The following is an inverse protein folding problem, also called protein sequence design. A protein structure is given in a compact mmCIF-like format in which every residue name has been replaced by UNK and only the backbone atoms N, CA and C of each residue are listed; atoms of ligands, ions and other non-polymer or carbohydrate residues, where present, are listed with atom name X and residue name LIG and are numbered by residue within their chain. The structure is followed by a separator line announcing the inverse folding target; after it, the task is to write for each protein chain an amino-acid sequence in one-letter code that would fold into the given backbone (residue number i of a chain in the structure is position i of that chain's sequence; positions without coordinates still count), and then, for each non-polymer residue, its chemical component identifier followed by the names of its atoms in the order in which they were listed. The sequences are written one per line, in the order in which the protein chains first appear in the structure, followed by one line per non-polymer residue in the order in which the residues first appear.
data_IF_466072645250
#
_entry.id   IF_466072645250
#
_cell.length_a   1.000
_cell.length_b   1.000
_cell.length_c   1.000
_cell.angle_alpha   90.00
_cell.angle_beta   90.00
_cell.angle_gamma   90.00
#
_symmetry.space_group_name_H-M   'P 1'
#
loop_
_entity.id
_entity.type
_entity.pdbx_description
1 polymer ?
#
# COMPACT_ATOMS: atom_id res chain seq x y z
N UNK A 1 16.35 2.91 -5.32
CA UNK A 1 16.15 1.60 -4.27
C UNK A 1 14.64 1.59 -3.46
N UNK A 2 13.89 0.88 -3.58
CA UNK A 2 13.02 0.70 -2.79
C UNK A 2 12.72 0.80 -1.02
N UNK A 3 11.81 1.15 -0.62
CA UNK A 3 11.88 1.05 0.86
C UNK A 3 12.08 -0.20 1.74
N UNK A 4 11.19 -1.38 1.32
CA UNK A 4 11.73 -3.13 1.17
C UNK A 4 12.61 -2.95 1.03
N UNK A 5 13.84 -2.16 -0.09
CA UNK A 5 15.34 -2.83 -0.73
C UNK A 5 15.34 -3.51 -1.78
N UNK A 6 16.05 -3.92 -2.27
CA UNK A 6 16.57 -4.45 -3.44
C UNK A 6 15.93 -5.93 -3.77
N UNK A 7 15.76 -6.05 -4.80
CA UNK A 7 15.26 -7.67 -5.08
C UNK A 7 16.13 -8.40 -5.33
N UNK A 8 15.95 -9.94 -4.28
CA UNK A 8 16.92 -11.25 -4.67
C UNK A 8 16.85 -12.06 -5.57
N UNK A 9 17.92 -12.35 -5.88
CA UNK A 9 18.30 -13.13 -7.08
C UNK A 9 17.70 -14.31 -7.06
N UNK A 10 17.52 -15.41 -7.61
CA UNK A 10 17.13 -16.57 -7.74
C UNK A 10 15.70 -16.62 -6.80
N UNK A 11 14.71 -15.69 -6.87
CA UNK A 11 13.15 -15.75 -6.20
C UNK A 11 11.92 -14.80 -6.76
N UNK A 12 11.02 -15.32 -6.60
CA UNK A 12 10.02 -15.15 -6.92
C UNK A 12 8.77 -13.79 -6.42
N UNK A 13 8.10 -13.03 -7.06
CA UNK A 13 7.95 -11.91 -6.74
C UNK A 13 6.47 -11.82 -7.73
N UNK A 14 5.82 -11.38 -6.91
CA UNK A 14 4.45 -10.83 -7.30
C UNK A 14 4.17 -10.25 -7.90
N UNK A 15 3.69 -9.04 -8.75
CA UNK A 15 3.97 -7.63 -9.53
C UNK A 15 2.39 -7.39 -9.68
N UNK A 16 2.81 -6.11 -10.03
CA UNK A 16 1.24 -5.26 -10.11
C UNK A 16 2.20 -4.01 -11.38
N UNK A 17 2.23 -4.15 -12.25
CA UNK A 17 3.18 -3.02 -13.40
C UNK A 17 2.50 -1.54 -13.78
N UNK A 18 2.91 -0.43 -13.15
CA UNK A 18 2.30 0.68 -13.69
C UNK A 18 1.93 0.70 -15.72
N UNK A 19 1.03 0.79 -15.68
CA UNK A 19 0.55 1.12 -17.83
C UNK A 19 0.49 2.44 -17.85
N UNK A 20 1.13 3.42 -19.37
CA UNK A 20 0.03 4.50 -19.50
C UNK A 20 -1.56 4.51 -19.53
N UNK A 21 -2.09 3.45 -20.03
CA UNK A 21 -3.81 2.95 -19.78
C UNK A 21 -3.93 2.20 -18.75
N UNK A 22 -2.97 2.38 -17.61
CA UNK A 22 -3.63 1.82 -16.29
C UNK A 22 -4.40 2.93 -15.81
N UNK A 23 -5.19 2.42 -14.54
CA UNK A 23 -5.85 3.58 -13.63
C UNK A 23 -4.55 3.99 -12.79
N UNK A 24 -5.15 4.89 -11.82
CA UNK A 24 -4.71 5.58 -10.88
C UNK A 24 -4.75 4.85 -9.63
N UNK A 25 -3.14 4.67 -9.19
CA UNK A 25 -3.12 3.92 -7.49
C UNK A 25 -4.44 3.97 -6.58
N UNK A 26 -5.20 5.74 -6.65
CA UNK A 26 -6.13 6.03 -5.99
C UNK A 26 -7.15 5.20 -5.60
N UNK A 27 -7.59 4.68 -7.78
CA UNK A 27 -8.81 3.78 -7.50
C UNK A 27 -8.51 2.42 -7.10
N UNK A 28 -7.32 2.00 -6.77
CA UNK A 28 -7.10 0.11 -6.03
C UNK A 28 -6.74 0.88 -4.35
N UNK A 29 -6.83 1.91 -3.45
CA UNK A 29 -7.61 2.29 -2.65
C UNK A 29 -8.56 1.68 -1.72
N UNK A 30 -8.53 1.63 -0.74
CA UNK A 30 -9.74 1.22 -0.11
C UNK A 30 -10.07 2.13 1.24
N UNK A 31 -10.72 3.22 0.77
CA UNK A 31 -11.31 4.54 0.91
C UNK A 31 -13.00 4.03 1.40
N UNK A 32 -13.26 3.57 2.84
CA UNK A 32 -12.42 3.45 3.80
C UNK A 32 -11.76 2.38 4.34
N UNK A 33 -10.82 1.90 4.75
CA UNK A 33 -9.95 0.85 4.92
C UNK A 33 -10.86 -0.32 5.57
N UNK A 34 -10.54 -1.68 5.06
CA UNK A 34 -11.66 -2.86 5.78
C UNK A 34 -10.36 -3.54 7.08
N UNK A 35 -11.18 -3.37 8.15
CA UNK A 35 -10.44 -3.76 9.34
C UNK A 35 -10.40 -5.24 9.34
N UNK A 36 -9.00 -5.13 9.74
CA UNK A 36 -8.89 -7.12 9.66
C UNK A 36 -8.15 -7.23 11.06
N UNK A 37 -8.46 -8.35 11.73
CA UNK A 37 -7.79 -9.28 13.05
C UNK A 37 -6.97 -10.27 12.62
N UNK A 38 -5.34 -9.41 12.28
CA UNK A 38 -4.22 -10.03 11.45
C UNK A 38 -3.12 -9.64 12.56
N UNK A 39 -2.76 -10.20 13.09
CA UNK A 39 -1.06 -10.58 13.55
C UNK A 39 -0.09 -9.95 12.42
N UNK A 40 0.94 -9.71 13.16
CA UNK A 40 1.86 -8.91 11.20
C UNK A 40 2.79 -10.34 11.31
N UNK A 41 2.64 -10.42 9.97
CA UNK A 41 3.51 -11.82 9.34
C UNK A 41 4.53 -11.51 7.91
N UNK A 42 5.62 -11.69 8.47
CA UNK A 42 6.82 -11.87 7.87
C UNK A 42 6.72 -11.99 6.21
N UNK A 43 5.98 -12.91 5.97
CA UNK A 43 5.82 -13.70 4.17
C UNK A 43 4.34 -13.52 3.74
N UNK A 44 3.95 -13.15 3.26
CA UNK A 44 3.01 -13.41 2.47
C UNK A 44 2.25 -14.70 2.52
N UNK A 45 0.92 -14.44 2.52
CA UNK A 45 -0.35 -15.54 3.09
C UNK A 45 -1.24 -15.22 1.91
N UNK A 46 -1.81 -16.48 1.79
CA UNK A 46 -2.99 -16.79 1.21
C UNK A 46 -4.61 -16.54 2.12
N UNK A 47 -5.24 -15.41 1.32
CA UNK A 47 -6.40 -15.28 2.03
C UNK A 47 -7.68 -15.12 0.99
N UNK A 48 -8.59 -16.28 1.47
CA UNK A 48 -9.81 -16.77 0.32
C UNK A 48 -10.39 -15.73 0.91
N UNK A 49 -11.26 -15.48 -0.04
CA UNK A 49 -12.56 -14.27 -0.06
C UNK A 49 -13.74 -15.59 -0.14
N UNK A 50 -14.23 -15.49 1.12
CA UNK A 50 -15.51 -16.52 1.30
C UNK A 50 -16.47 -16.19 0.55
N UNK A 51 -17.02 -14.87 -0.10
CA UNK A 51 -17.79 -14.49 -0.98
C UNK A 51 -17.70 -14.72 -2.25
N UNK A 52 -16.67 -15.10 -3.03
CA UNK A 52 -16.31 -15.05 -4.36
C UNK A 52 -15.63 -17.07 -4.51
N UNK A 53 -15.02 -17.06 -3.17
CA UNK A 53 -14.03 -18.45 -2.99
C UNK A 53 -12.90 -18.06 -4.03
N UNK A 54 -12.31 -16.95 -4.46
CA UNK A 54 -10.94 -16.60 -4.90
C UNK A 54 -9.97 -16.50 -3.89
N UNK A 55 -8.55 -16.45 -3.80
CA UNK A 55 -7.59 -17.00 -3.11
C UNK A 55 -6.99 -15.51 -3.72
N UNK A 56 -6.95 -14.70 -2.44
CA UNK A 56 -5.74 -13.20 -2.66
C UNK A 56 -4.80 -13.57 -1.89
N UNK A 57 -3.71 -12.75 -2.29
CA UNK A 57 -2.53 -12.59 -1.26
C UNK A 57 -2.46 -11.52 -0.24
N UNK A 58 -2.39 -11.73 0.96
CA UNK A 58 -1.98 -10.62 1.90
C UNK A 58 -0.95 -10.50 2.25
N UNK A 59 -0.23 -8.97 2.48
CA UNK A 59 1.03 -9.01 2.45
C UNK A 59 0.55 -7.70 3.46
N UNK A 60 1.88 -8.06 4.56
CA UNK A 60 2.01 -6.81 5.89
C UNK A 60 2.99 -6.07 5.32
N UNK A 61 2.46 -4.52 5.41
CA UNK A 61 3.30 -3.67 5.23
C UNK A 61 3.96 -3.12 6.35
N UNK A 62 5.57 -3.27 6.87
CA UNK A 62 6.05 -3.21 7.96
C UNK A 62 6.22 -1.66 8.22
N UNK A 63 5.63 -1.33 9.59
CA UNK A 63 5.98 0.12 9.74
C UNK A 63 7.62 0.34 9.95
N UNK A 64 8.25 0.13 10.25
CA UNK A 64 9.75 -0.09 10.25
C UNK A 64 10.35 0.58 8.41
N UNK A 65 9.56 0.21 7.72
CA UNK A 65 10.12 0.67 6.46
C UNK A 65 8.80 1.52 5.45
N UNK A 66 7.92 1.88 5.95
CA UNK A 66 6.84 2.79 5.77
C UNK A 66 5.77 2.82 6.85
N UNK A 67 6.14 4.01 7.70
CA UNK A 67 5.62 4.35 9.17
C UNK A 67 4.05 4.42 8.51
N UNK A 68 3.79 5.26 7.39
CA UNK A 68 2.37 5.18 7.33
C UNK A 68 1.80 4.13 5.85
N UNK A 69 0.70 4.05 5.88
CA UNK A 69 0.27 3.34 4.56
C UNK A 69 0.54 4.51 3.40
N UNK A 70 0.56 5.58 3.66
CA UNK A 70 0.61 6.73 2.06
C UNK A 70 1.97 6.60 2.29
N UNK A 71 2.58 5.92 2.57
CA UNK A 71 4.55 5.85 2.49
C UNK A 71 4.78 4.63 1.44
N UNK A 72 3.66 3.46 1.57
CA UNK A 72 3.80 2.48 0.76
C UNK A 72 2.76 2.87 -0.62
N UNK A 73 1.30 3.59 -0.27
CA UNK A 73 0.93 3.88 -1.59
C UNK A 73 1.63 4.97 -2.76
N UNK A 74 2.60 6.23 -2.23
CA UNK A 74 3.14 6.43 -2.83
C UNK A 74 4.59 5.85 -3.68
N UNK A 75 5.11 5.54 -2.62
CA UNK A 75 6.43 4.28 -3.95
C UNK A 75 5.80 3.83 -4.46
N UNK A 76 4.82 2.84 -4.75
CA UNK A 76 3.43 1.63 -5.24
C UNK A 76 3.49 2.63 -6.97
N UNK A 77 2.87 3.68 -6.53
CA UNK A 77 2.25 4.81 -7.78
C UNK A 77 3.28 4.95 -8.63
N UNK A 78 4.97 5.34 -8.33
CA UNK A 78 5.75 5.52 -8.74
C UNK A 78 6.44 4.26 -9.68
N UNK A 79 7.23 3.42 -8.78
CA UNK A 79 7.61 2.29 -9.10
C UNK A 79 6.88 0.91 -9.16
N UNK A 80 5.28 0.98 -9.36
CA UNK A 80 4.68 -0.16 -9.38
C UNK A 80 4.72 -0.96 -8.08
N UNK A 81 4.10 -2.36 -7.95
CA UNK A 81 4.51 -3.37 -6.82
C UNK A 81 4.89 -4.45 -7.35
N UNK A 82 6.01 -4.77 -6.57
CA UNK A 82 6.61 -5.97 -6.40
C UNK A 82 6.80 -6.61 -5.22
N UNK A 83 6.29 -7.70 -4.45
CA UNK A 83 6.63 -8.59 -3.41
C UNK A 83 7.01 -9.80 -3.63
N UNK A 84 7.99 -10.20 -3.31
CA UNK A 84 8.68 -11.48 -3.12
C UNK A 84 7.75 -12.42 -2.33
N UNK A 85 7.48 -13.50 -2.88
CA UNK A 85 6.97 -14.71 -2.24
C UNK A 85 8.01 -16.40 -1.93
N UNK A 86 7.92 -16.56 -0.71
CA UNK A 86 8.51 -18.29 -0.86
C UNK A 86 8.54 -18.83 -1.63
N UNK A 87 9.33 -19.71 -1.55
CA UNK A 87 9.70 -20.65 -3.18
C UNK A 87 8.53 -21.70 -2.97
N UNK A 88 7.79 -21.90 -1.67
CA UNK A 88 6.76 -23.11 -1.52
C UNK A 88 5.23 -22.70 -1.33
N UNK A 89 5.22 -20.88 -2.02
CA UNK A 89 4.09 -20.82 -1.95
C UNK A 89 3.22 -20.73 -2.67
N UNK A 90 1.53 -21.45 -2.41
CA UNK A 90 1.14 -21.90 -3.09
C UNK A 90 0.19 -21.22 -4.06
N UNK A 91 0.69 -20.92 -5.29
CA UNK A 91 0.46 -20.45 -6.20
C UNK A 91 -0.51 -20.92 -6.93
N UNK A 92 -0.40 -21.84 -7.24
CA UNK A 92 -1.53 -22.78 -7.84
C UNK A 92 -2.83 -22.35 -7.29
N UNK A 93 -2.91 -21.73 -6.42
CA UNK A 93 -4.70 -21.56 -5.78
C UNK A 93 -4.42 -20.24 -6.10
N UNK A 94 -3.41 -19.31 -6.71
CA UNK A 94 -4.10 -17.97 -7.36
C UNK A 94 -4.67 -18.13 -9.13
N UNK A 95 -5.81 -17.19 -9.54
CA UNK A 95 -6.49 -17.00 -10.38
C UNK A 95 -6.16 -15.79 -11.10
N UNK A 96 -6.80 -15.40 -12.53
CA UNK A 96 -6.48 -13.90 -12.77
C UNK A 96 -7.22 -13.17 -12.18
N UNK A 97 -7.87 -13.89 -11.19
CA UNK A 97 -8.48 -12.65 -10.46
C UNK A 97 -8.41 -12.49 -8.89
N UNK A 98 -7.56 -12.77 -8.86
CA UNK A 98 -6.17 -12.89 -7.69
C UNK A 98 -5.84 -11.39 -7.47
N UNK A 99 -6.00 -10.81 -6.00
CA UNK A 99 -5.21 -9.72 -5.75
C UNK A 99 -4.37 -9.75 -4.85
N UNK A 100 -3.21 -8.93 -4.37
CA UNK A 100 -2.20 -8.38 -3.54
C UNK A 100 -3.68 -7.80 -2.59
N UNK A 101 -3.34 -7.76 -1.46
CA UNK A 101 -4.58 -7.27 -0.44
C UNK A 101 -3.29 -6.47 0.97
N UNK A 102 -2.95 -5.53 0.99
CA UNK A 102 -1.89 -4.58 1.83
C UNK A 102 -2.63 -4.42 3.11
N UNK A 103 -1.90 -4.83 3.90
CA UNK A 103 -2.27 -4.40 5.54
C UNK A 103 -1.39 -3.53 6.03
N UNK A 104 -1.51 -2.67 6.91
CA UNK A 104 -0.61 -1.83 7.74
C UNK A 104 -1.26 -1.64 9.26
N UNK A 105 -0.75 -1.81 10.53
CA UNK A 105 -1.06 -2.08 12.04
C UNK A 105 -1.72 -0.29 11.95
N UNK A 106 -1.60 0.86 11.11
CA UNK A 106 -1.50 2.23 11.47
C UNK A 106 -2.79 2.69 10.35
N UNK A 107 -3.77 1.48 9.65
CA UNK A 107 -4.42 1.96 8.67
C UNK A 107 -5.70 2.65 8.76
N UNK A 108 -6.38 2.38 10.00
CA UNK A 108 -7.48 2.97 10.20
C UNK A 108 -7.00 4.28 11.84
N UNK A 109 -7.87 4.99 11.50
CA UNK A 109 -7.95 6.08 13.12
C UNK A 109 -9.12 5.47 13.65
N UNK A 110 -9.28 4.69 14.88
CA UNK A 110 -10.66 4.85 15.29
C UNK A 110 -11.15 5.69 16.21
N UNK A 111 -10.46 6.54 16.53
CA UNK A 111 -10.56 8.23 16.96
C UNK A 111 -10.91 9.52 16.32
N UNK A 112 -11.05 9.24 15.05
CA UNK A 112 -10.80 9.65 14.01
C UNK A 112 -11.59 11.34 14.25
N UNK A 113 -13.11 10.54 14.76
CA UNK A 113 -13.77 12.17 15.38
C UNK A 113 -13.10 13.02 16.27
N UNK A 114 -12.46 12.78 16.96
CA UNK A 114 -11.54 13.75 17.73
C UNK A 114 -10.12 14.57 17.15
N UNK A 115 -9.97 13.23 16.27
CA UNK A 115 -8.60 14.28 14.65
C UNK A 115 -9.56 14.97 14.23
N UNK A 116 -10.87 14.80 13.88
CA UNK A 116 -11.88 15.84 12.85
C UNK A 116 -12.11 17.25 13.60
N UNK A 117 -12.09 17.09 15.12
CA UNK A 117 -12.67 17.85 16.02
C UNK A 117 -10.97 19.19 15.94
N UNK A 118 -10.08 18.47 15.86
CA UNK A 118 -8.60 18.82 16.39
C UNK A 118 -8.43 19.90 14.89
N UNK A 119 -8.44 19.12 14.04
CA UNK A 119 -8.16 19.79 12.30
C UNK A 119 -9.08 20.86 12.10
N UNK A 120 -10.70 21.04 12.52
CA UNK A 120 -11.57 21.89 12.02
C UNK A 120 -11.01 23.06 13.54
N UNK A 121 -10.66 23.19 14.59
CA UNK A 121 -10.32 24.28 14.96
C UNK A 121 -9.35 25.02 14.70
N UNK A 122 -8.84 24.65 14.25
CA UNK A 122 -7.34 24.96 13.19
C UNK A 122 -8.18 25.52 11.82
N UNK A 123 -9.07 25.50 11.60
CA UNK A 123 -9.67 25.97 9.87
C UNK A 123 -10.33 25.59 9.00
N UNK A 124 -9.46 24.40 9.23
CA UNK A 124 -9.04 22.84 7.96
C UNK A 124 -10.85 22.29 8.08
N UNK A 125 -11.80 22.41 6.79
CA UNK A 125 -13.29 22.27 6.67
C UNK A 125 -12.79 21.08 5.26
N UNK A 126 -11.84 21.38 4.70
CA UNK A 126 -11.80 20.02 4.03
C UNK A 126 -10.60 19.22 3.58
N UNK A 127 -10.51 18.44 3.63
CA UNK A 127 -9.31 16.87 3.35
C UNK A 127 -9.31 16.46 1.50
N UNK A 128 -8.13 16.34 1.18
CA UNK A 128 -7.80 16.02 -0.51
C UNK A 128 -8.29 14.71 -0.06
N UNK A 129 -8.93 14.26 -0.44
CA UNK A 129 -9.95 12.76 -0.50
C UNK A 129 -8.67 11.93 -1.72
N UNK A 130 -8.67 10.99 -1.77
CA UNK A 130 -8.11 10.45 -2.95
C UNK A 130 -8.86 9.87 -3.83
N UNK A 131 -10.41 9.18 -3.12
CA UNK A 131 -11.71 8.94 -4.25
C UNK A 131 -12.32 10.26 -4.76
N UNK A 132 -12.41 11.41 -4.08
CA UNK A 132 -12.68 12.60 -4.38
C UNK A 132 -14.38 12.36 -3.86
N UNK A 133 -14.83 11.49 -2.54
CA UNK A 133 -15.83 11.48 -2.17
C UNK A 133 -15.94 12.63 -1.08
N UNK A 134 -17.28 13.40 -2.10
CA UNK A 134 -17.83 14.63 -0.67
C UNK A 134 -17.94 14.31 0.22
N UNK A 135 -18.30 13.28 1.18
CA UNK A 135 -18.46 12.77 2.53
C UNK A 135 -17.39 12.88 3.24
N UNK A 136 -16.37 12.12 2.40
CA UNK A 136 -14.33 11.97 3.19
C UNK A 136 -14.22 13.67 2.83
N UNK A 137 -14.28 14.19 1.61
CA UNK A 137 -13.61 15.73 1.48
C UNK A 137 -14.47 16.55 2.87
N UNK A 138 -15.61 16.22 3.04
CA UNK A 138 -16.18 17.25 4.14
C UNK A 138 -16.07 16.97 5.74
N UNK A 139 -14.95 15.65 5.67
CA UNK A 139 -14.77 15.27 6.78
C UNK A 139 -15.92 14.59 8.10
N UNK A 140 -17.22 13.83 7.03
CA UNK A 140 -18.13 12.95 7.76
C UNK A 140 -17.69 11.67 7.87
N UNK A 141 -16.82 10.91 7.16
CA UNK A 141 -15.89 9.60 7.80
C UNK A 141 -14.57 9.38 7.79
N UNK A 142 -14.03 8.16 8.10
CA UNK A 142 -12.69 7.83 8.38
C UNK A 142 -11.67 8.08 7.30
N UNK A 143 -11.67 9.13 6.33
CA UNK A 143 -11.33 9.04 5.10
C UNK A 143 -9.25 8.27 5.19
N UNK A 144 -9.01 8.07 4.45
CA UNK A 144 -7.34 7.37 4.27
C UNK A 144 -7.27 8.72 4.06
N UNK A 145 -6.84 9.94 3.93
CA UNK A 145 -6.51 11.39 4.27
C UNK A 145 -6.37 11.70 5.26
N UNK A 146 -6.76 11.23 6.05
CA UNK A 146 -7.02 11.91 7.38
C UNK A 146 -5.71 11.45 8.02
N UNK A 147 -5.31 9.91 7.34
CA UNK A 147 -3.65 10.03 8.23
C UNK A 147 -2.32 11.16 7.50
N UNK A 148 -2.25 11.98 7.10
CA UNK A 148 -2.06 12.61 6.23
C UNK A 148 -1.64 13.75 7.41
N UNK A 149 -2.58 14.08 8.30
CA UNK A 149 -2.75 14.57 9.12
C UNK A 149 -1.94 14.25 10.63
N UNK A 150 -1.51 12.97 10.82
CA UNK A 150 -0.93 12.59 12.06
C UNK A 150 0.53 12.04 12.02
N UNK A 151 0.86 12.37 10.27
CA UNK A 151 2.34 11.90 9.99
C UNK A 151 3.43 13.21 10.08
N UNK A 152 4.40 13.03 10.31
CA UNK A 152 5.25 13.68 10.90
C UNK A 152 6.36 14.02 9.61
N UNK A 153 6.87 15.03 9.27
CA UNK A 153 7.85 15.04 8.00
C UNK A 153 9.04 16.64 8.41
N UNK A 154 9.49 16.37 7.41
CA UNK A 154 10.40 17.65 7.25
C UNK A 154 9.35 18.78 7.13
N UNK A 155 9.17 20.14 7.66
CA UNK A 155 8.51 20.85 7.12
C UNK A 155 9.12 21.92 5.94
N UNK A 156 8.26 21.88 4.76
CA UNK A 156 8.93 22.47 3.50
C UNK A 156 8.39 24.21 4.08
N UNK A 157 9.13 25.66 3.36
CA UNK A 157 8.71 26.59 3.24
C UNK A 157 7.61 26.39 2.19
N UNK A 158 6.54 25.74 1.70
CA UNK A 158 5.27 25.91 1.04
C UNK A 158 4.44 25.88 1.83
N UNK A 159 3.44 26.77 1.64
CA UNK A 159 2.02 26.70 2.19
C UNK A 159 1.20 26.45 0.72
N UNK A 160 -0.08 25.64 0.94
CA UNK A 160 -0.68 25.25 0.13
C UNK A 160 -2.33 25.68 0.50
N UNK A 161 -3.04 25.19 -0.39
CA UNK A 161 -4.48 25.65 0.10
C UNK A 161 -4.98 24.81 1.26
N UNK A 162 -4.20 23.53 1.63
CA UNK A 162 -4.45 22.55 2.63
C UNK A 162 -3.68 22.94 3.78
N UNK A 163 -2.73 24.11 4.17
CA UNK A 163 -1.67 24.46 5.09
C UNK A 163 -0.26 24.46 4.42
N UNK A 164 0.22 23.72 5.46
CA UNK A 164 1.85 23.45 5.87
C UNK A 164 2.30 22.04 4.99
N UNK A 165 2.79 22.24 4.14
CA UNK A 165 3.19 20.89 3.57
C UNK A 165 4.57 19.91 4.46
N UNK A 166 4.70 18.99 4.38
CA UNK A 166 5.62 18.17 4.85
C UNK A 166 6.25 17.05 4.12
N UNK A 167 7.25 17.04 3.74
CA UNK A 167 8.23 16.11 3.21
C UNK A 167 8.44 14.87 4.10
N UNK A 168 8.26 13.68 3.30
CA UNK A 168 8.86 12.05 3.89
C UNK A 168 9.62 11.80 2.90
N UNK A 169 10.19 10.82 3.22
CA UNK A 169 11.23 10.32 2.47
C UNK A 169 11.44 8.43 2.91
N UNK A 170 10.92 7.63 1.72
CA UNK A 170 10.98 6.32 1.54
C UNK A 170 11.93 5.84 0.66
N UNK A 171 12.97 4.80 0.88
CA UNK A 171 13.72 4.40 0.36
C UNK A 171 14.58 6.02 -0.03
N UNK A 172 15.02 5.50 -1.70
CA UNK A 172 15.26 7.25 -2.63
C UNK A 172 14.22 7.78 -3.17
N UNK A 173 12.67 7.91 -2.23
CA UNK A 173 11.56 8.39 -2.51
C UNK A 173 11.22 9.87 -1.88
N UNK A 174 11.28 11.11 -1.89
CA UNK A 174 10.82 11.56 -1.57
C UNK A 174 9.74 12.41 -2.43
N UNK A 175 8.32 12.57 -1.03
CA UNK A 175 7.03 12.89 -1.89
C UNK A 175 6.66 14.10 -0.38
N UNK A 176 5.86 14.80 -0.66
CA UNK A 176 4.98 15.79 -0.19
C UNK A 176 3.66 15.46 0.32
N UNK A 177 3.34 15.67 1.53
CA UNK A 177 2.12 15.49 2.13
C UNK A 177 1.53 17.18 2.73
N UNK A 178 -0.04 17.27 2.71
CA UNK A 178 -0.94 17.91 3.60
C UNK A 178 -0.16 18.14 4.77
N UNK A 179 0.46 18.80 5.66
CA UNK A 179 0.20 18.49 6.86
C UNK A 179 0.44 20.46 7.83
N UNK A 180 -1.04 20.31 8.21
CA UNK A 180 -0.69 22.49 8.63
C UNK A 180 -0.89 21.75 9.70
N UNK A 181 -0.84 20.97 10.74
CA UNK A 181 -0.70 20.97 11.89
C UNK A 181 0.60 21.62 12.79
N UNK A 182 0.74 22.95 13.19
CA UNK A 182 2.07 23.30 14.04
C UNK A 182 1.64 22.57 15.25
N UNK A 183 0.53 22.35 15.54
CA UNK A 183 0.76 21.80 17.00
C UNK A 183 -0.64 20.55 17.10
N UNK A 184 -0.29 19.38 17.00
CA UNK A 184 -1.65 18.65 16.97
C UNK A 184 -1.76 17.82 18.58
N UNK A 185 -2.68 18.63 19.23
CA UNK A 185 -3.40 17.77 20.68
C UNK A 185 -3.99 16.79 20.45
N UNK A 186 -3.69 15.60 19.49
CA UNK A 186 -4.77 14.41 19.84
C UNK A 186 -3.22 13.36 19.38
N UNK A 187 -3.85 12.21 20.13
CA UNK A 187 -3.13 10.98 19.66
C UNK A 187 -3.53 9.64 18.76
N UNK A 188 -3.38 9.39 18.05
CA UNK A 188 -4.19 8.56 17.15
C UNK A 188 -3.76 7.02 18.08
N UNK A 189 -5.11 6.68 18.16
CA UNK A 189 -5.46 5.28 18.10
C UNK A 189 -5.94 4.41 17.01
N UNK A 190 -4.64 3.61 16.80
CA UNK A 190 -4.61 2.73 15.20
C UNK A 190 -5.51 0.90 15.56
N UNK A 191 -5.81 1.07 14.45
CA UNK A 191 -6.60 -0.08 14.09
C UNK A 191 -6.07 -1.01 12.87
N UNK A 192 -5.56 -2.25 12.91
CA UNK A 192 -5.18 -3.13 11.79
C UNK A 192 -6.07 -2.58 10.45
N UNK A 193 -5.74 -2.61 9.19
CA UNK A 193 -6.89 -2.62 7.86
C UNK A 193 -5.83 -2.72 6.58
N UNK A 194 -7.09 -3.41 5.89
CA UNK A 194 -6.54 -3.27 4.53
C UNK A 194 -6.67 -2.29 3.83
N UNK A 195 -5.67 -1.49 3.43
CA UNK A 195 -5.59 0.03 3.14
C UNK A 195 -5.29 -0.17 1.21
N UNK A 196 -5.08 -1.40 0.66
CA UNK A 196 -4.98 -0.75 -0.49
C UNK A 196 -5.23 -2.18 -1.24
N UNK A 197 -5.40 -2.83 -2.77
CA UNK A 197 -5.28 -3.78 -3.50
C UNK A 197 -4.64 -3.44 -4.73
N UNK A 198 -4.00 -4.40 -5.19
CA UNK A 198 -3.67 -4.48 -6.55
C UNK A 198 -3.72 -5.96 -7.18
N UNK A 199 -4.12 -6.31 -8.97
CA UNK A 199 -4.29 -6.97 -9.46
C UNK A 199 -2.51 -7.82 -9.67
N UNK A 200 -2.82 -8.87 -9.38
CA UNK A 200 -1.26 -9.80 -9.72
C UNK A 200 -1.53 -9.77 -11.60
N UNK A 201 -0.23 -8.76 -12.16
CA UNK A 201 -0.49 -9.19 -13.69
C UNK A 201 0.37 -9.85 -13.96
N UNK A 202 1.50 -10.21 -13.43
CA UNK A 202 2.19 -11.66 -13.36
C UNK A 202 3.26 -12.28 -12.47
N UNK A 203 3.77 -13.74 -12.01
CA UNK A 203 4.81 -13.58 -11.44
C UNK A 203 5.73 -13.81 -11.80
N UNK A 204 7.32 -13.06 -11.45
CA UNK A 204 8.21 -12.67 -11.75
C UNK A 204 9.20 -13.32 -10.88
N UNK A 205 10.18 -14.40 -11.78
CA UNK A 205 11.48 -15.15 -10.88
C UNK A 205 12.75 -14.01 -11.70
N UNK A 206 13.81 -13.84 -10.42
CA UNK A 206 14.66 -12.71 -10.64
C UNK A 206 15.64 -13.69 -10.94
N UNK A 207 16.61 -13.65 -11.87
CA UNK A 207 17.86 -13.98 -12.03
C UNK A 207 18.69 -13.28 -12.94
N UNK A 208 19.61 -12.82 -12.07
CA UNK A 208 21.06 -12.23 -12.28
C UNK A 208 21.72 -12.61 -13.65
N UNK A 209 21.73 -14.24 -13.65
CA UNK A 209 22.57 -14.80 -14.72
C UNK A 209 21.53 -15.51 -16.61
N UNK A 210 20.64 -14.74 -15.94
CA UNK A 210 19.48 -15.57 -17.13
C UNK A 210 19.33 -16.78 -17.14
N UNK A 211 19.70 -17.78 -15.52
CA UNK A 211 19.50 -18.67 -15.55
C UNK A 211 18.21 -19.66 -14.89
N UNK A 212 17.03 -20.20 -15.54
CA UNK A 212 16.10 -20.91 -15.34
C UNK A 212 16.25 -21.56 -14.65
N UNK A 213 15.71 -22.37 -12.96
CA UNK A 213 15.87 -22.76 -12.61
C UNK A 213 14.64 -23.99 -13.23
N UNK A 214 14.51 -25.51 -12.52
CA UNK A 214 13.72 -26.38 -12.96
C UNK A 214 12.33 -26.15 -12.45
N UNK A 215 12.09 -25.53 -11.01
CA UNK A 215 10.73 -25.15 -10.44
C UNK A 215 10.41 -24.07 -10.75
N UNK A 216 11.21 -23.05 -11.65
CA UNK A 216 10.27 -22.15 -12.52
C UNK A 216 9.44 -22.52 -13.29
N UNK A 217 9.76 -23.58 -14.18
CA UNK A 217 8.92 -24.09 -15.34
C UNK A 217 7.91 -25.18 -14.67
N UNK A 218 8.26 -25.77 -13.49
CA UNK A 218 7.31 -26.44 -13.37
C UNK A 218 5.73 -25.69 -12.59
N UNK A 219 6.14 -24.16 -11.90
CA UNK A 219 5.62 -22.98 -11.75
C UNK A 219 5.02 -22.75 -12.54
N UNK A 220 5.26 -22.14 -13.75
CA UNK A 220 4.83 -21.47 -15.03
C UNK A 220 3.53 -22.87 -16.04
N UNK A 221 3.70 -23.78 -15.63
CA UNK A 221 2.88 -24.96 -16.17
C UNK A 221 1.46 -25.30 -15.00
N UNK A 222 1.73 -25.11 -13.75
CA UNK A 222 1.26 -24.82 -12.50
C UNK A 222 0.07 -23.62 -12.68
N UNK A 223 0.82 -22.87 -12.89
CA UNK A 223 -0.20 -21.37 -12.35
C UNK A 223 -1.12 -20.87 -13.53
N UNK A 224 -1.95 -20.00 -13.36
CA UNK A 224 -3.33 -19.34 -14.56
C UNK A 224 -2.53 -17.95 -14.42
N UNK A 225 -1.23 -17.49 -13.62
CA UNK A 225 -0.94 -16.36 -14.10
C UNK A 225 0.64 -16.49 -14.94
N UNK A 226 0.94 -15.22 -15.70
CA UNK A 226 1.89 -15.43 -16.29
C UNK A 226 3.35 -15.16 -15.36
N UNK A 227 4.12 -16.39 -16.23
CA UNK A 227 5.41 -16.32 -15.40
C UNK A 227 6.25 -15.52 -16.02
N UNK A 228 7.31 -14.49 -15.79
CA UNK A 228 8.50 -14.16 -16.50
C UNK A 228 9.10 -14.13 -16.13
N UNK A 229 10.53 -14.71 -16.49
CA UNK A 229 12.09 -14.13 -16.25
C UNK A 229 12.88 -12.79 -16.27
N UNK A 230 13.23 -12.35 -15.45
CA UNK A 230 13.77 -10.90 -15.44
C UNK A 230 15.55 -10.97 -15.23
N UNK A 231 15.89 -10.56 -15.91
CA UNK A 231 17.87 -10.21 -15.74
C UNK A 231 18.10 -9.10 -15.13
N UNK A 232 18.12 -9.30 -13.58
CA UNK A 232 18.31 -7.82 -12.80
C UNK A 232 18.92 -7.89 -11.72
#
# INVERSE_FOLDING_TARGET
MRGCGERKDKAFYLESTPSPDGAPIEDFIFDLPIPINQEPFRAPILYRDERTGIYHVLIWVGKKFYESPWDFIREAEIKGISRRIPKNFPIQKLSPGSKMLFVHSDAIIQNWQDLVKEIKKQGITKIPCPKMDPKHSELKENCMALLYYVLKGKETGDRGKYGKWVDRTVGDLTYSIPNPLEKLNFQPVFQTGIFLYAPITNIAYISKDGQVEESVKEIAQECKLPVVVKEE
#
